data_IF_594431898449
#
_entry.id   IF_594431898449
#
_cell.length_a   1.000
_cell.length_b   1.000
_cell.length_c   1.000
_cell.angle_alpha   90.00
_cell.angle_beta   90.00
_cell.angle_gamma   90.00
#
_symmetry.space_group_name_H-M   'P 1'
#
loop_
_entity.id
_entity.type
_entity.pdbx_description
1 polymer ?
#
# COMPACT_ATOMS: atom_id res chain seq x y z
N UNK A 1 9.17 10.15 23.92
CA UNK A 1 8.59 9.58 23.10
C UNK A 1 8.71 8.14 23.06
N UNK A 2 7.61 7.38 23.15
CA UNK A 2 7.44 6.26 23.51
C UNK A 2 7.69 5.27 21.75
N UNK A 3 8.57 4.34 22.15
CA UNK A 3 8.66 2.93 21.12
C UNK A 3 7.47 2.56 21.02
N UNK A 4 6.96 2.50 20.15
CA UNK A 4 5.52 1.71 20.41
C UNK A 4 5.60 0.53 18.78
N UNK A 5 6.10 -0.46 19.46
CA UNK A 5 6.06 -1.89 18.33
C UNK A 5 5.58 -1.42 16.82
N UNK A 6 6.02 -1.31 15.53
CA UNK A 6 5.57 -1.11 14.65
C UNK A 6 4.47 -2.57 14.31
N UNK A 7 3.55 -2.63 14.74
CA UNK A 7 2.55 -3.75 14.83
C UNK A 7 2.87 -4.28 13.40
N UNK A 8 3.11 -5.38 13.25
CA UNK A 8 3.31 -6.32 12.04
C UNK A 8 1.85 -6.80 11.77
N UNK A 9 1.46 -6.28 10.19
CA UNK A 9 0.11 -7.08 10.43
C UNK A 9 0.30 -8.00 9.35
N UNK A 10 -0.50 -9.02 9.23
CA UNK A 10 -0.20 -10.63 8.61
C UNK A 10 -1.66 -10.37 7.55
N UNK A 11 -1.17 -10.16 5.90
CA UNK A 11 -2.37 -10.02 4.78
C UNK A 11 -2.23 -11.47 4.11
N UNK A 12 -3.46 -11.62 4.06
CA UNK A 12 -3.39 -13.15 3.37
C UNK A 12 -4.08 -12.69 1.85
N UNK A 13 -3.12 -13.56 0.74
CA UNK A 13 -3.47 -13.15 -0.53
C UNK A 13 -4.74 -14.39 -0.89
N UNK A 14 -5.42 -14.29 -2.15
CA UNK A 14 -5.77 -14.97 -2.90
C UNK A 14 -5.68 -16.53 -2.66
N UNK A 15 -4.35 -17.15 -3.18
CA UNK A 15 -3.91 -18.38 -3.03
C UNK A 15 -3.76 -18.65 -1.46
N UNK A 16 -3.96 -18.07 -0.33
CA UNK A 16 -3.45 -18.37 0.77
C UNK A 16 -2.56 -17.92 0.85
N UNK A 17 -1.37 -17.60 0.35
CA UNK A 17 -0.10 -16.89 0.80
C UNK A 17 0.03 -15.99 2.06
N UNK A 18 0.27 -16.22 3.12
CA UNK A 18 0.35 -15.18 4.01
C UNK A 18 1.63 -14.13 4.00
N UNK A 19 1.44 -12.95 4.15
CA UNK A 19 2.63 -11.74 3.96
C UNK A 19 2.80 -10.86 4.96
N UNK A 20 3.41 -10.64 5.25
CA UNK A 20 3.69 -9.86 6.58
C UNK A 20 3.86 -8.54 6.46
N UNK A 21 3.01 -7.62 6.48
CA UNK A 21 2.68 -6.53 6.10
C UNK A 21 2.99 -5.15 6.99
N UNK A 22 4.16 -4.04 6.83
CA UNK A 22 4.89 -3.36 7.55
C UNK A 22 5.16 -1.87 6.95
N UNK A 23 5.54 -0.34 7.42
CA UNK A 23 4.92 0.82 6.91
C UNK A 23 6.38 0.42 6.03
N UNK A 24 6.62 0.87 4.70
CA UNK A 24 7.95 1.40 4.07
C UNK A 24 8.68 2.03 4.28
N UNK A 25 9.63 1.61 4.02
CA UNK A 25 11.08 1.98 3.97
C UNK A 25 10.98 3.35 3.25
N UNK A 26 11.58 4.58 3.66
CA UNK A 26 11.86 5.75 3.73
C UNK A 26 11.95 6.19 1.99
N UNK A 27 13.17 5.05 1.52
CA UNK A 27 13.22 4.64 0.07
C UNK A 27 12.38 4.76 -0.83
N UNK A 28 11.64 3.77 -0.44
CA UNK A 28 10.08 2.91 -1.02
C UNK A 28 8.84 3.84 -0.85
N UNK A 29 9.04 4.40 0.46
CA UNK A 29 7.60 5.40 0.28
C UNK A 29 7.49 6.05 -0.59
N UNK A 30 8.90 7.16 -0.65
CA UNK A 30 9.05 8.35 -1.63
C UNK A 30 8.34 8.22 -3.14
N UNK A 31 8.72 7.05 -3.67
CA UNK A 31 7.80 6.76 -5.11
C UNK A 31 6.73 6.18 -5.22
N UNK A 32 6.29 5.25 -3.94
CA UNK A 32 5.11 4.92 -3.65
C UNK A 32 4.05 6.44 -3.01
N UNK A 33 4.14 7.27 -2.48
CA UNK A 33 3.37 8.16 -2.29
C UNK A 33 3.08 9.08 -3.90
N UNK A 34 4.62 9.22 -3.99
CA UNK A 34 3.94 9.27 -5.97
C UNK A 34 3.30 9.28 -6.71
N UNK A 35 3.45 7.87 -6.54
CA UNK A 35 2.29 7.04 -7.89
C UNK A 35 0.96 7.15 -6.55
N UNK A 36 0.63 6.68 -5.67
CA UNK A 36 -0.66 6.76 -4.93
C UNK A 36 -1.08 8.81 -5.27
N UNK A 37 -0.08 9.49 -5.26
CA UNK A 37 -0.95 11.08 -5.34
C UNK A 37 -1.78 11.21 -6.68
N UNK A 38 -0.85 10.47 -7.68
CA UNK A 38 -1.37 10.41 -8.96
C UNK A 38 -2.62 9.19 -8.80
N UNK A 39 -2.92 8.65 -7.99
CA UNK A 39 -4.56 7.81 -7.74
C UNK A 39 -5.31 8.69 -7.52
N UNK A 40 -5.97 10.15 -7.17
CA UNK A 40 -6.27 11.01 -7.22
C UNK A 40 -6.74 11.85 -8.35
N UNK A 41 -5.76 12.04 -9.44
CA UNK A 41 -5.87 12.37 -10.47
C UNK A 41 -6.85 11.62 -11.58
N UNK A 42 -6.74 10.03 -11.36
CA UNK A 42 -7.42 8.98 -12.45
C UNK A 42 -8.56 8.71 -11.45
N UNK A 43 -9.19 9.21 -11.04
CA UNK A 43 -10.23 8.46 -9.74
C UNK A 43 -11.60 7.98 -10.94
N UNK A 44 -11.49 9.46 -11.77
CA UNK A 44 -12.65 8.91 -12.82
C UNK A 44 -12.48 7.74 -13.68
N UNK A 45 -11.20 7.11 -14.02
CA UNK A 45 -10.94 6.66 -15.07
C UNK A 45 -10.48 4.99 -14.11
N UNK A 46 -11.58 4.12 -13.81
CA UNK A 46 -11.56 2.52 -13.31
C UNK A 46 -9.86 1.88 -13.92
N UNK A 47 -9.81 1.48 -14.74
CA UNK A 47 -8.51 1.24 -15.45
C UNK A 47 -7.61 1.56 -14.90
N UNK A 48 -7.14 3.32 -15.13
CA UNK A 48 -5.98 3.80 -14.73
C UNK A 48 -6.22 3.82 -12.96
N UNK A 49 -6.88 3.65 -12.36
CA UNK A 49 -7.03 3.56 -11.04
C UNK A 49 -6.32 2.24 -10.44
N UNK A 50 -6.84 1.12 -10.90
CA UNK A 50 -6.39 -0.30 -10.80
C UNK A 50 -5.12 -0.62 -11.03
N UNK A 51 -4.40 0.56 -12.57
CA UNK A 51 -3.06 0.61 -12.60
C UNK A 51 -2.08 1.06 -11.44
N UNK A 52 -2.65 2.51 -11.43
CA UNK A 52 -2.09 2.82 -9.89
C UNK A 52 -1.81 2.07 -8.67
N UNK A 53 -2.91 1.53 -8.60
CA UNK A 53 -3.11 0.59 -7.42
C UNK A 53 -2.52 -0.77 -7.11
N UNK A 54 -1.88 -1.16 -8.57
CA UNK A 54 -0.93 -2.45 -8.53
C UNK A 54 0.29 -1.75 -8.54
N UNK A 55 0.72 -1.01 -9.47
CA UNK A 55 1.57 -0.22 -8.91
C UNK A 55 2.33 0.15 -7.51
N UNK A 56 0.83 1.06 -6.35
CA UNK A 56 1.64 0.87 -5.22
C UNK A 56 1.84 -0.93 -4.73
N UNK A 57 1.37 -1.47 -5.25
CA UNK A 57 1.15 -2.54 -4.12
C UNK A 57 2.62 -3.25 -4.81
N UNK A 58 3.08 -3.24 -5.58
CA UNK A 58 4.09 -3.90 -6.75
C UNK A 58 5.06 -3.03 -5.85
N UNK A 59 5.28 -1.49 -5.61
CA UNK A 59 6.56 -0.81 -4.61
C UNK A 59 6.32 -1.59 -2.85
N UNK A 60 5.17 -1.62 -2.61
CA UNK A 60 4.99 -2.30 -1.28
C UNK A 60 5.82 -3.90 -1.13
N UNK A 61 5.32 -4.44 -2.43
CA UNK A 61 5.83 -5.86 -2.56
C UNK A 61 7.50 -6.08 -2.20
N UNK A 62 8.12 -5.31 -3.22
CA UNK A 62 9.47 -5.08 -2.77
C UNK A 62 10.24 -5.29 -1.34
N UNK A 63 9.41 -4.80 -0.56
CA UNK A 63 9.88 -4.93 1.09
C UNK A 63 9.20 -6.15 1.78
N UNK A 64 8.22 -6.82 1.49
CA UNK A 64 7.42 -7.74 1.83
C UNK A 64 7.84 -9.22 0.70
N UNK A 65 7.75 -8.91 -0.31
CA UNK A 65 8.02 -10.42 -1.25
C UNK A 65 8.37 -9.76 -2.63
N UNK A 66 9.97 -9.50 -2.87
CA UNK A 66 10.35 -8.65 -4.05
C UNK A 66 9.82 -9.76 -4.96
N UNK A 67 9.77 -11.00 -5.21
CA UNK A 67 9.78 -11.95 -5.91
C UNK A 67 8.36 -11.53 -6.62
N UNK A 68 7.60 -11.21 -5.67
CA UNK A 68 5.89 -10.69 -6.25
C UNK A 68 5.84 -9.59 -7.16
N UNK A 69 6.83 -8.88 -6.09
CA UNK A 69 6.75 -7.36 -6.56
C UNK A 69 7.46 -7.53 -8.06
N UNK A 70 8.15 -7.90 -8.71
CA UNK A 70 8.40 -8.25 -9.99
C UNK A 70 7.86 -9.09 -11.24
N UNK A 71 6.72 -9.40 -10.48
CA UNK A 71 5.83 -10.36 -11.30
C UNK A 71 4.68 -9.47 -11.36
N UNK A 72 4.11 -8.30 -11.70
CA UNK A 72 2.81 -8.03 -12.02
C UNK A 72 1.60 -9.00 -12.36
N UNK A 73 1.54 -9.45 -13.05
CA UNK A 73 0.32 -10.80 -13.50
C UNK A 73 -0.11 -11.36 -12.54
N UNK A 74 1.02 -12.01 -11.40
CA UNK A 74 0.52 -12.44 -10.24
C UNK A 74 0.06 -11.92 -8.95
N UNK A 75 0.52 -10.18 -9.13
CA UNK A 75 0.01 -9.48 -8.45
C UNK A 75 -1.52 -9.26 -8.55
N UNK A 76 -2.07 -9.53 -10.22
CA UNK A 76 -3.18 -9.03 -10.28
C UNK A 76 -4.42 -10.13 -10.30
N UNK A 77 -3.67 -11.26 -10.17
CA UNK A 77 -4.37 -13.03 -9.92
C UNK A 77 -4.28 -13.13 -8.28
N UNK A 78 -3.28 -12.69 -7.18
CA UNK A 78 -3.35 -12.65 -6.24
C UNK A 78 -4.02 -11.76 -5.53
N UNK A 79 -3.85 -10.42 -6.02
CA UNK A 79 -4.52 -9.30 -4.93
C UNK A 79 -6.30 -9.43 -5.21
N UNK A 80 -6.77 -9.19 -4.81
CA UNK A 80 -7.94 -8.44 -4.64
C UNK A 80 -8.31 -6.87 -4.10
N UNK A 81 -9.07 -6.02 -4.51
CA UNK A 81 -9.06 -4.32 -4.03
C UNK A 81 -9.13 -4.74 -2.33
N UNK A 82 -9.95 -5.03 -1.70
CA UNK A 82 -9.75 -5.06 -0.15
C UNK A 82 -7.97 -5.39 0.15
N UNK A 83 -7.39 -6.50 -0.22
CA UNK A 83 -6.16 -6.81 0.13
C UNK A 83 -5.21 -5.93 -0.32
N UNK A 84 -5.50 -5.07 -1.48
CA UNK A 84 -4.29 -4.21 -2.35
C UNK A 84 -4.67 -2.51 -0.88
N UNK A 85 -5.63 -2.46 -0.34
CA UNK A 85 -6.43 -1.20 0.28
C UNK A 85 -5.10 -1.75 1.42
N UNK A 86 -5.87 -2.75 1.94
CA UNK A 86 -5.04 -3.26 3.31
C UNK A 86 -3.00 -3.09 3.28
N UNK A 87 -2.83 -3.70 1.69
CA UNK A 87 -1.55 -3.40 1.95
C UNK A 87 -0.72 -1.92 1.55
N UNK A 88 -2.17 -0.53 1.15
CA UNK A 88 -1.69 0.79 0.90
C UNK A 88 -1.60 0.92 2.11
N UNK A 89 -2.31 0.97 2.90
CA UNK A 89 -2.77 0.95 4.39
C UNK A 89 -1.38 0.77 5.16
N UNK A 90 -1.23 -0.29 5.11
CA UNK A 90 -0.07 -0.69 6.04
C UNK A 90 1.38 -0.21 5.53
N UNK A 91 1.45 0.02 4.46
CA UNK A 91 2.71 0.59 3.67
C UNK A 91 2.91 1.97 4.60
N UNK A 92 1.90 2.93 3.79
CA UNK A 92 1.75 4.22 4.23
C UNK A 92 2.77 4.34 5.56
N UNK A 93 2.26 3.66 6.23
CA UNK A 93 2.54 3.89 7.96
C UNK A 93 1.71 4.64 8.98
N UNK A 94 0.64 4.47 8.06
CA UNK A 94 -0.37 5.53 8.75
C UNK A 94 -1.24 4.57 9.69
N UNK A 95 -0.72 3.96 10.74
CA UNK A 95 -1.41 3.54 11.63
C UNK A 95 -2.37 4.27 12.57
N UNK A 96 -3.61 4.49 12.17
CA UNK A 96 -4.87 4.69 12.71
C UNK A 96 -4.63 5.57 14.39
N UNK A 97 -3.82 6.42 14.21
CA UNK A 97 -3.84 7.61 14.97
C UNK A 97 -3.82 8.88 14.29
N UNK A 98 -3.27 8.87 13.49
CA UNK A 98 -3.14 10.06 12.41
C UNK A 98 -4.10 10.57 11.56
N UNK A 99 -5.29 9.47 11.47
CA UNK A 99 -6.19 9.65 10.41
C UNK A 99 -7.05 10.95 10.93
N UNK A 100 -6.51 11.39 12.68
CA UNK A 100 -6.81 13.31 12.60
C UNK A 100 -6.25 14.37 12.17
N UNK A 101 -5.19 13.62 11.62
CA UNK A 101 -3.59 14.93 11.31
C UNK A 101 -3.58 15.31 9.83
N UNK A 102 -3.80 14.39 8.88
CA UNK A 102 -3.80 14.37 7.40
C UNK A 102 -5.45 15.08 6.96
N UNK A 103 -6.19 14.19 7.26
CA UNK A 103 -7.62 14.91 6.93
C UNK A 103 -7.96 16.72 7.45
N UNK A 104 -7.45 16.94 8.48
CA UNK A 104 -7.06 18.19 9.15
C UNK A 104 -6.64 19.58 8.17
N UNK A 105 -5.73 18.70 8.09
CA UNK A 105 -5.19 19.28 6.58
C UNK A 105 -5.52 19.98 5.43
N UNK A 106 -6.46 18.93 4.94
CA UNK A 106 -7.36 19.00 3.73
C UNK A 106 -8.60 20.04 3.71
N UNK A 107 -9.11 20.46 5.33
CA UNK A 107 -10.12 21.42 6.09
C UNK A 107 -9.67 22.72 5.89
N UNK A 108 -8.46 23.40 5.47
CA UNK A 108 -8.36 24.72 5.62
C UNK A 108 -7.54 25.21 4.37
#
# INVERSE_FOLDING_TARGET
MADKPLKNRTVKLIDGTEIEVRPLKLSLLRPFMSKFALLSSVSEDNDKSMDILIECAQIAMKQFKPELAEDRAALEELLDLPTVYEIIDAASGVQNNETSAVLTSLTK
#
